data_IF_557405621275
#
_entry.id   IF_557405621275
#
_cell.length_a   1.000
_cell.length_b   1.000
_cell.length_c   1.000
_cell.angle_alpha   90.00
_cell.angle_beta   90.00
_cell.angle_gamma   90.00
#
_symmetry.space_group_name_H-M   'P 1'
#
loop_
_entity.id
_entity.type
_entity.pdbx_description
1 polymer ?
#
# COMPACT_ATOMS: atom_id res chain seq x y z
N UNK A 1 4.11 -6.49 74.93
CA UNK A 1 3.91 -4.89 74.58
C UNK A 1 4.58 -4.56 73.71
N UNK A 2 4.56 -4.13 72.80
CA UNK A 2 6.10 -3.10 71.97
C UNK A 2 6.97 -3.86 71.87
N UNK A 3 7.29 -5.30 70.75
CA UNK A 3 8.44 -5.68 70.22
C UNK A 3 8.48 -6.29 68.76
N UNK A 4 7.02 -6.44 67.90
CA UNK A 4 7.08 -7.14 66.96
C UNK A 4 6.46 -6.40 65.74
N UNK A 5 6.14 -4.94 65.90
CA UNK A 5 5.79 -4.08 64.67
C UNK A 5 6.66 -3.19 64.23
N UNK A 6 7.87 -3.82 64.17
CA UNK A 6 9.30 -2.61 63.61
C UNK A 6 9.79 -3.65 62.53
N UNK A 7 9.64 -4.50 62.08
CA UNK A 7 10.17 -5.08 61.19
C UNK A 7 9.78 -5.85 59.97
N UNK A 8 8.57 -5.12 59.75
CA UNK A 8 7.61 -5.28 58.47
C UNK A 8 7.87 -4.38 57.62
N UNK A 9 8.66 -2.82 57.83
CA UNK A 9 8.47 -1.51 57.16
C UNK A 9 9.66 -1.55 56.34
N UNK A 10 10.74 -2.04 56.10
CA UNK A 10 12.20 -1.73 56.38
C UNK A 10 12.66 -2.49 54.58
N UNK A 11 11.29 -3.61 54.13
CA UNK A 11 11.44 -4.63 53.23
C UNK A 11 11.06 -4.30 51.96
N UNK A 12 10.14 -3.10 52.01
CA UNK A 12 9.18 -2.58 50.59
C UNK A 12 9.28 -1.73 49.89
N UNK A 13 10.78 -1.53 49.67
CA UNK A 13 11.14 -0.11 48.88
C UNK A 13 12.77 -0.52 47.97
N UNK A 14 12.72 -1.84 47.64
CA UNK A 14 13.73 -1.80 46.14
C UNK A 14 12.79 -2.30 45.14
N UNK A 15 11.33 -2.40 44.64
CA UNK A 15 10.81 -3.08 43.85
C UNK A 15 10.51 -2.22 42.69
N UNK A 16 11.03 -1.22 42.65
CA UNK A 16 10.13 0.49 41.88
C UNK A 16 11.55 0.57 40.75
N UNK A 17 12.58 -0.36 40.29
CA UNK A 17 13.56 0.32 39.52
C UNK A 17 13.86 -0.37 38.30
N UNK A 18 13.01 -1.58 38.03
CA UNK A 18 13.10 -2.41 37.18
C UNK A 18 11.93 -2.17 35.80
N UNK A 19 12.12 -1.04 35.91
CA UNK A 19 11.07 -0.28 35.01
C UNK A 19 12.74 -0.51 33.75
N UNK A 20 12.26 -1.71 32.93
CA UNK A 20 13.45 -1.93 31.29
C UNK A 20 12.36 -1.05 30.68
N UNK A 21 12.98 -0.18 29.75
CA UNK A 21 12.46 0.37 28.78
C UNK A 21 12.45 -0.49 27.76
N UNK A 22 11.07 -1.38 27.68
CA UNK A 22 10.85 -1.91 26.29
C UNK A 22 11.04 -0.81 25.29
N UNK A 23 12.69 -1.01 24.85
CA UNK A 23 12.57 -0.46 23.47
C UNK A 23 12.17 -1.45 22.26
N UNK A 24 11.12 -1.15 21.38
CA UNK A 24 11.24 -2.07 20.47
C UNK A 24 12.64 -2.42 19.50
N UNK A 25 12.68 -3.37 19.53
CA UNK A 25 13.74 -3.99 19.39
C UNK A 25 13.97 -3.34 17.14
N UNK A 26 14.17 -1.91 16.89
CA UNK A 26 14.47 -1.66 15.44
C UNK A 26 15.54 -2.86 14.92
N UNK A 27 14.97 -3.99 13.66
CA UNK A 27 15.84 -4.78 13.15
C UNK A 27 17.32 -4.66 13.44
N UNK A 28 18.27 -5.25 13.68
CA UNK A 28 19.89 -5.18 13.78
C UNK A 28 20.09 -4.87 12.27
N UNK A 29 19.69 -5.50 11.18
CA UNK A 29 20.40 -5.42 9.79
C UNK A 29 19.47 -5.11 9.04
N UNK A 30 19.61 -4.01 7.82
CA UNK A 30 18.55 -3.38 6.93
C UNK A 30 17.86 -4.82 6.49
N UNK A 31 16.49 -4.78 6.09
CA UNK A 31 15.99 -6.47 5.30
C UNK A 31 16.36 -6.01 3.84
N UNK A 32 16.69 -4.82 3.17
CA UNK A 32 16.47 -4.18 2.07
C UNK A 32 17.96 -5.24 1.25
N UNK A 33 19.02 -5.19 1.00
CA UNK A 33 19.82 -6.32 0.75
C UNK A 33 19.15 -7.95 0.30
N UNK A 34 18.63 -8.68 1.20
CA UNK A 34 17.99 -10.01 1.07
C UNK A 34 16.71 -9.78 0.23
N UNK A 35 15.60 -8.79 0.52
CA UNK A 35 14.67 -8.56 -0.61
C UNK A 35 14.92 -8.18 -1.85
N UNK A 36 16.40 -7.20 -1.94
CA UNK A 36 16.63 -7.25 -3.26
C UNK A 36 17.19 -8.80 -4.51
N UNK A 37 17.56 -9.17 -3.42
CA UNK A 37 18.19 -10.37 -4.21
C UNK A 37 16.76 -11.58 -4.18
N UNK A 38 15.76 -11.44 -3.39
CA UNK A 38 14.81 -12.02 -3.56
C UNK A 38 13.67 -11.67 -4.68
N UNK A 39 13.67 -10.48 -4.97
CA UNK A 39 12.94 -10.10 -5.91
C UNK A 39 12.94 -9.88 -7.25
N UNK A 40 14.32 -9.36 -7.12
CA UNK A 40 15.19 -8.81 -8.39
C UNK A 40 16.55 -9.63 -8.69
N UNK A 41 16.87 -10.28 -8.16
CA UNK A 41 18.40 -11.06 -8.36
C UNK A 41 19.35 -10.08 -8.32
N UNK A 42 20.48 -10.44 -8.82
CA UNK A 42 21.72 -9.48 -9.19
C UNK A 42 21.39 -8.16 -10.11
N UNK A 43 20.57 -8.34 -10.46
CA UNK A 43 19.96 -6.70 -11.18
C UNK A 43 20.54 -5.97 -10.45
N UNK A 44 21.41 -4.97 -11.23
CA UNK A 44 21.47 -3.25 -10.56
C UNK A 44 19.95 -2.35 -10.55
N UNK A 45 20.51 -1.88 -9.78
CA UNK A 45 18.66 -1.14 -8.93
C UNK A 45 19.39 0.57 -9.00
N UNK A 46 19.19 1.43 -9.81
CA UNK A 46 19.63 2.80 -9.64
C UNK A 46 18.87 3.14 -8.42
N UNK A 47 19.62 3.30 -7.19
CA UNK A 47 19.22 3.96 -6.00
C UNK A 47 18.88 5.58 -6.20
N UNK A 48 18.29 6.02 -4.80
CA UNK A 48 18.00 7.65 -5.52
C UNK A 48 17.61 8.26 -6.31
N UNK A 49 16.80 7.53 -7.63
CA UNK A 49 16.46 8.04 -8.74
C UNK A 49 15.12 9.19 -8.50
N UNK A 50 15.57 10.60 -7.90
CA UNK A 50 14.69 11.28 -8.23
C UNK A 50 14.50 12.28 -9.22
N UNK A 51 15.63 12.27 -10.25
CA UNK A 51 15.51 12.68 -11.04
C UNK A 51 14.28 12.18 -12.34
N UNK A 52 13.84 10.80 -11.58
CA UNK A 52 13.77 10.22 -12.63
C UNK A 52 11.17 9.82 -12.09
N UNK A 53 11.37 9.51 -10.92
CA UNK A 53 10.40 9.65 -9.89
C UNK A 53 10.44 10.36 -8.76
N UNK A 54 9.17 10.52 -7.88
CA UNK A 54 9.11 11.04 -6.57
C UNK A 54 7.98 10.02 -6.05
N UNK A 55 8.71 9.58 -4.66
CA UNK A 55 7.54 8.60 -3.95
C UNK A 55 6.92 10.25 -2.70
N UNK A 56 6.11 9.99 -2.21
CA UNK A 56 5.20 10.93 -1.63
C UNK A 56 4.88 9.98 -0.15
N UNK A 57 5.21 10.11 0.93
CA UNK A 57 4.33 9.14 2.04
C UNK A 57 4.55 10.25 3.28
N UNK A 58 4.02 9.92 4.33
CA UNK A 58 3.77 11.18 5.80
C UNK A 58 5.21 10.41 6.05
N UNK A 59 5.49 11.41 7.13
CA UNK A 59 6.91 10.89 7.60
C UNK A 59 6.43 9.93 9.30
N UNK A 60 5.43 10.21 9.34
CA UNK A 60 4.86 9.72 10.74
C UNK A 60 3.28 9.35 10.08
N UNK A 61 2.55 7.82 9.99
CA UNK A 61 1.39 7.62 9.91
C UNK A 61 0.04 8.18 10.97
N UNK A 62 -0.67 8.41 10.47
CA UNK A 62 -1.67 8.79 11.77
C UNK A 62 -2.44 7.66 12.01
N UNK A 63 -3.09 6.80 10.76
CA UNK A 63 -3.18 5.64 10.80
C UNK A 63 -2.63 4.60 9.72
N UNK A 64 -1.53 3.76 10.37
CA UNK A 64 -0.66 2.74 9.90
C UNK A 64 -1.63 1.78 9.06
N UNK A 65 -3.14 1.32 9.34
CA UNK A 65 -4.08 0.73 8.39
C UNK A 65 -4.27 1.08 6.80
N UNK A 66 -3.76 2.86 6.77
CA UNK A 66 -4.50 3.42 5.60
C UNK A 66 -3.49 4.31 5.33
N UNK A 67 -2.00 4.13 5.39
CA UNK A 67 -0.86 4.57 4.81
C UNK A 67 -1.05 5.61 3.13
N UNK A 68 -1.38 6.63 3.09
CA UNK A 68 -1.14 7.35 1.77
C UNK A 68 0.50 6.76 1.26
N UNK A 69 0.30 6.87 -0.51
CA UNK A 69 1.17 6.39 -0.90
C UNK A 69 1.22 7.29 -1.92
N UNK A 70 1.67 7.90 -2.96
CA UNK A 70 1.88 8.33 -3.81
C UNK A 70 3.00 8.56 -5.03
N UNK A 71 2.97 7.78 -6.08
CA UNK A 71 4.54 7.94 -6.95
C UNK A 71 3.90 9.44 -8.20
N UNK A 72 4.61 9.95 -8.20
CA UNK A 72 4.92 10.88 -9.47
C UNK A 72 6.07 10.76 -10.92
N UNK A 73 5.94 10.45 -11.76
CA UNK A 73 7.53 10.94 -12.67
C UNK A 73 7.48 12.41 -12.86
N UNK A 74 9.03 12.54 -12.92
CA UNK A 74 9.45 13.80 -13.26
C UNK A 74 8.99 14.32 -14.69
N UNK A 75 8.91 13.28 -15.76
CA UNK A 75 8.57 13.62 -16.86
C UNK A 75 7.47 12.78 -17.51
N UNK A 76 6.68 13.26 -18.50
CA UNK A 76 5.66 12.58 -19.47
C UNK A 76 6.28 11.20 -19.76
N UNK A 77 5.67 10.52 -19.93
CA UNK A 77 5.69 8.62 -20.58
C UNK A 77 5.70 8.98 -22.21
N UNK A 78 6.52 8.40 -22.83
CA UNK A 78 6.77 8.26 -24.43
C UNK A 78 6.83 6.82 -24.46
N UNK A 79 6.22 6.68 -25.80
CA UNK A 79 6.52 5.08 -26.56
C UNK A 79 7.98 4.49 -26.44
N UNK A 80 9.00 5.38 -27.04
CA UNK A 80 10.43 4.97 -26.69
C UNK A 80 10.59 4.71 -25.04
N UNK A 81 10.27 5.32 -24.33
CA UNK A 81 10.99 5.79 -22.68
C UNK A 81 9.64 5.82 -21.59
N UNK A 82 9.46 4.53 -21.01
CA UNK A 82 8.46 4.79 -20.13
C UNK A 82 8.63 3.97 -19.12
N UNK A 83 8.07 4.00 -17.85
CA UNK A 83 7.99 3.50 -16.63
C UNK A 83 6.74 2.10 -17.07
N UNK A 84 7.31 0.76 -17.31
CA UNK A 84 6.74 -0.32 -17.21
C UNK A 84 5.62 -1.03 -16.06
N UNK A 85 6.90 -1.40 -15.32
CA UNK A 85 6.36 -1.24 -14.21
C UNK A 85 6.53 -0.33 -12.45
N UNK A 86 5.86 -0.61 -11.51
CA UNK A 86 6.47 0.04 -10.29
C UNK A 86 5.78 -0.96 -9.12
N UNK A 87 6.90 -1.16 -8.84
CA UNK A 87 7.07 -2.80 -7.75
C UNK A 87 7.51 -2.02 -6.32
N UNK A 88 6.31 -1.89 -5.77
CA UNK A 88 6.20 -1.44 -3.85
C UNK A 88 6.52 -2.41 -3.18
N UNK A 89 7.83 -2.12 -2.48
CA UNK A 89 8.50 -3.12 -1.54
C UNK A 89 8.51 -2.39 -0.16
N UNK A 90 7.88 -3.36 0.81
CA UNK A 90 7.42 -2.72 2.17
C UNK A 90 8.38 -3.50 3.37
N UNK A 91 9.82 -3.05 3.67
CA UNK A 91 10.42 -3.77 4.22
C UNK A 91 10.29 -4.64 5.33
N UNK A 92 9.86 -4.43 6.17
CA UNK A 92 8.73 -5.02 7.24
C UNK A 92 7.54 -4.90 7.34
N UNK A 93 6.74 -5.02 6.30
CA UNK A 93 5.60 -6.03 5.95
C UNK A 93 5.69 -7.34 6.03
N UNK A 94 4.83 -7.96 7.00
CA UNK A 94 4.70 -9.78 6.85
C UNK A 94 4.77 -10.10 5.29
N UNK A 95 4.42 -9.64 4.47
CA UNK A 95 4.48 -9.26 3.09
C UNK A 95 5.33 -8.31 2.28
N UNK A 96 6.38 -8.20 2.55
CA UNK A 96 7.58 -7.15 1.87
C UNK A 96 6.86 -6.62 0.16
N UNK A 97 6.65 -7.80 -0.75
CA UNK A 97 6.29 -7.31 -1.69
C UNK A 97 4.82 -6.93 -2.04
N UNK A 98 4.29 -5.61 -2.04
CA UNK A 98 3.07 -5.22 -1.41
C UNK A 98 1.88 -4.93 -2.68
N UNK A 99 2.76 -4.44 -3.40
CA UNK A 99 2.18 -4.28 -5.09
C UNK A 99 2.87 -4.28 -6.25
N UNK A 100 2.64 -4.37 -7.29
CA UNK A 100 3.20 -3.96 -8.57
C UNK A 100 1.92 -3.19 -9.33
N UNK A 101 2.08 -2.40 -10.63
CA UNK A 101 1.49 -1.37 -10.72
C UNK A 101 2.24 -1.46 -12.32
N UNK A 102 1.59 -2.07 -13.83
CA UNK A 102 1.88 -2.41 -15.13
C UNK A 102 1.44 -0.95 -15.55
N UNK A 103 2.08 -0.08 -15.96
CA UNK A 103 1.73 1.02 -16.53
C UNK A 103 1.76 1.05 -18.27
N UNK A 104 0.94 1.58 -18.47
CA UNK A 104 0.56 2.22 -20.21
C UNK A 104 0.81 3.22 -20.65
N UNK A 105 2.08 3.33 -21.78
CA UNK A 105 2.79 5.01 -21.96
C UNK A 105 1.63 5.85 -22.68
N UNK A 106 0.41 4.97 -22.72
CA UNK A 106 -0.84 6.37 -22.59
C UNK A 106 -1.33 7.00 -21.70
N UNK A 107 -0.93 6.57 -20.59
CA UNK A 107 -1.32 7.34 -18.96
C UNK A 107 -0.53 8.81 -19.09
N UNK A 108 0.37 8.97 -19.98
CA UNK A 108 1.25 10.35 -20.56
C UNK A 108 1.59 10.49 -18.96
N UNK A 109 1.73 11.18 -17.89
CA UNK A 109 2.37 11.65 -16.43
C UNK A 109 1.90 10.39 -15.83
N UNK A 110 2.89 10.03 -14.91
CA UNK A 110 2.95 9.22 -14.10
C UNK A 110 2.09 10.04 -12.71
N UNK A 111 1.15 9.65 -12.14
CA UNK A 111 1.05 10.41 -10.98
C UNK A 111 -0.15 9.83 -10.54
N UNK A 112 0.29 8.11 -9.56
CA UNK A 112 -0.61 7.02 -8.78
C UNK A 112 -0.62 7.15 -7.11
N UNK A 113 -1.67 7.16 -6.57
CA UNK A 113 -1.30 7.31 -5.54
C UNK A 113 -2.48 5.76 -5.01
N UNK A 114 -2.19 5.54 -3.86
CA UNK A 114 -3.05 4.63 -3.13
C UNK A 114 -2.62 4.36 -1.74
N UNK A 115 -3.61 3.34 -0.70
CA UNK A 115 -3.56 3.06 0.75
C UNK A 115 -3.14 1.76 0.76
N UNK A 116 -2.34 1.98 1.63
CA UNK A 116 -1.76 0.59 1.81
C UNK A 116 -1.49 0.43 3.39
N UNK A 117 -1.48 -0.74 3.98
CA UNK A 117 -1.55 -1.17 5.19
C UNK A 117 0.52 -1.20 6.01
N UNK A 118 0.44 -0.57 6.73
CA UNK A 118 2.48 -0.20 6.83
C UNK A 118 2.35 -0.94 8.46
N UNK A 119 3.00 -2.43 8.59
CA UNK A 119 2.89 -3.10 9.94
C UNK A 119 4.08 -2.43 10.90
N UNK A 120 4.95 -2.31 10.28
CA UNK A 120 6.40 -1.50 11.09
C UNK A 120 7.17 -0.17 10.66
N UNK A 121 7.48 0.31 11.34
CA UNK A 121 9.26 1.38 11.00
C UNK A 121 9.69 0.70 10.16
N UNK A 122 9.25 1.44 9.15
CA UNK A 122 10.39 0.82 7.24
C UNK A 122 10.30 1.92 6.17
N UNK A 123 11.13 1.36 5.39
CA UNK A 123 10.96 1.84 4.03
C UNK A 123 10.12 1.48 3.20
N UNK A 124 8.83 2.40 2.43
CA UNK A 124 8.66 2.13 1.51
C UNK A 124 9.29 2.29 0.35
N UNK A 125 9.72 1.12 -0.61
CA UNK A 125 10.36 1.11 -1.80
C UNK A 125 9.98 1.12 -2.88
N UNK A 126 10.03 2.25 -3.97
CA UNK A 126 9.05 2.15 -5.55
C UNK A 126 10.10 1.75 -6.21
N UNK A 127 10.33 0.70 -6.75
CA UNK A 127 11.52 0.18 -7.97
C UNK A 127 10.48 0.50 -9.06
N UNK A 128 11.12 1.09 -9.91
CA UNK A 128 10.31 1.46 -11.25
C UNK A 128 11.52 0.79 -12.15
N UNK A 129 10.79 -0.34 -13.26
CA UNK A 129 11.59 -1.09 -14.37
C UNK A 129 10.96 -0.29 -15.59
N UNK A 130 11.67 -0.05 -16.03
CA UNK A 130 11.53 0.79 -17.30
C UNK A 130 11.36 -0.03 -18.62
N UNK A 131 10.93 -0.04 -19.83
CA UNK A 131 10.76 -0.42 -20.73
C UNK A 131 12.32 -0.78 -21.19
N UNK A 132 13.08 -0.89 -21.44
CA UNK A 132 14.33 -0.95 -21.78
C UNK A 132 14.41 -1.96 -20.02
N UNK A 133 13.77 -2.37 -19.24
CA UNK A 133 14.47 -3.61 -18.80
C UNK A 133 15.40 -3.07 -17.20
N UNK A 134 15.61 -1.82 -17.86
CA UNK A 134 16.72 -0.96 -16.35
C UNK A 134 15.42 -0.73 -15.07
N UNK A 135 16.15 -0.45 -13.90
CA UNK A 135 15.58 -0.38 -11.78
C UNK A 135 16.13 0.68 -11.91
N UNK A 136 14.85 0.74 -11.34
CA UNK A 136 15.52 2.50 -10.84
C UNK A 136 14.74 2.79 -9.50
N UNK A 137 15.37 2.77 -8.45
CA UNK A 137 14.55 2.89 -6.89
C UNK A 137 14.47 4.60 -6.45
N UNK A 138 13.61 4.80 -5.81
CA UNK A 138 12.81 5.53 -4.46
C UNK A 138 12.68 5.42 -3.54
N UNK A 139 13.02 6.09 -2.26
CA UNK A 139 12.36 5.40 -1.26
C UNK A 139 12.01 6.48 -0.36
N UNK A 140 11.21 6.22 0.91
CA UNK A 140 10.45 7.15 2.13
C UNK A 140 10.33 5.88 3.25
N UNK A 141 10.95 6.40 4.24
CA UNK A 141 11.15 5.78 5.59
C UNK A 141 9.60 6.08 6.49
N UNK A 142 8.91 5.15 6.65
CA UNK A 142 7.34 5.94 7.14
C UNK A 142 7.55 5.41 8.93
N UNK A 143 7.46 6.15 9.70
CA UNK A 143 7.11 5.43 11.14
C UNK A 143 5.55 5.22 11.05
N UNK A 144 5.22 3.97 11.36
CA UNK A 144 3.52 3.07 11.63
C UNK A 144 3.60 2.03 12.12
N UNK A 145 2.90 1.71 12.71
CA UNK A 145 2.87 0.21 13.35
C UNK A 145 1.53 -0.40 13.49
N UNK A 146 1.53 -1.59 13.20
CA UNK A 146 0.18 -2.48 13.49
C UNK A 146 -0.75 -2.28 12.10
N UNK A 147 -0.34 -1.77 11.14
CA UNK A 147 -1.33 -1.49 10.13
C UNK A 147 -1.84 -2.67 9.86
N UNK A 148 -0.77 -4.35 9.41
CA UNK A 148 -1.08 -5.05 8.88
C UNK A 148 -2.59 -6.02 9.60
N UNK A 149 -2.46 -5.83 10.85
CA UNK A 149 -2.97 -7.02 12.21
C UNK A 149 -4.75 -5.80 12.52
N UNK A 150 -4.19 -4.38 12.25
CA UNK A 150 -5.71 -3.24 12.73
C UNK A 150 -6.92 -4.21 11.75
N UNK A 151 -7.97 -3.96 12.87
CA UNK A 151 -8.93 -4.69 12.53
C UNK A 151 -9.67 -3.46 11.21
N UNK A 152 -10.38 -4.43 10.34
CA UNK A 152 -11.39 -3.88 8.92
C UNK A 152 -12.55 -2.96 9.88
N UNK A 153 -12.35 -1.25 9.69
CA UNK A 153 -13.52 -0.78 10.29
C UNK A 153 -14.32 -0.37 11.39
N UNK A 154 -15.64 -0.33 11.91
CA UNK A 154 -15.97 -0.19 13.16
C UNK A 154 -17.08 -1.32 12.58
N UNK A 155 -17.38 -1.52 11.59
CA UNK A 155 -18.39 -2.84 11.46
C UNK A 155 -18.06 -3.57 10.15
N UNK A 156 -17.44 -4.68 10.77
CA UNK A 156 -17.03 -5.70 9.53
C UNK A 156 -18.38 -6.46 8.90
N UNK A 157 -19.52 -6.57 9.10
CA UNK A 157 -20.84 -6.80 8.77
C UNK A 157 -21.83 -5.65 7.87
N UNK A 158 -20.94 -4.34 7.79
CA UNK A 158 -21.39 -3.42 7.11
C UNK A 158 -20.34 -3.53 6.11
N UNK A 159 -19.31 -3.92 6.35
CA UNK A 159 -18.17 -3.58 5.41
C UNK A 159 -18.32 -5.16 4.09
N UNK A 160 -18.87 -5.70 4.73
CA UNK A 160 -18.86 -7.21 3.83
C UNK A 160 -20.45 -7.02 3.27
N UNK A 161 -21.45 -6.16 3.87
CA UNK A 161 -22.92 -6.23 2.84
C UNK A 161 -22.86 -5.03 1.80
N UNK A 162 -21.56 -4.10 1.57
CA UNK A 162 -21.26 -3.33 0.67
C UNK A 162 -19.78 -3.58 -0.57
N UNK A 163 -19.43 -5.00 0.14
CA UNK A 163 -18.29 -5.79 -0.90
C UNK A 163 -18.96 -5.65 -2.15
N UNK A 164 -17.86 -5.38 -3.37
CA UNK A 164 -18.10 -4.61 -4.76
C UNK A 164 -18.72 -3.89 -5.26
N UNK A 165 -19.53 -3.22 -3.98
CA UNK A 165 -19.69 -1.59 -4.54
C UNK A 165 -18.93 -1.05 -5.10
N UNK A 166 -18.56 -0.32 -6.41
CA UNK A 166 -17.22 0.14 -6.90
C UNK A 166 -17.83 1.68 -7.17
N UNK A 167 -16.94 3.03 -7.22
CA UNK A 167 -16.87 4.34 -7.40
C UNK A 167 -15.87 4.54 -8.41
N UNK A 168 -15.98 5.43 -9.53
CA UNK A 168 -15.05 6.23 -10.23
C UNK A 168 -15.52 7.67 -10.07
N UNK A 169 -14.89 8.52 -9.66
CA UNK A 169 -14.51 9.96 -9.12
C UNK A 169 -13.69 10.38 -9.85
N UNK A 170 -14.20 11.26 -10.34
CA UNK A 170 -13.84 12.95 -11.44
C UNK A 170 -14.50 13.76 -11.70
N UNK A 171 -13.83 14.76 -12.18
CA UNK A 171 -14.55 15.88 -13.11
C UNK A 171 -14.48 15.69 -14.26
N UNK A 172 -15.70 16.50 -15.01
CA UNK A 172 -15.63 15.88 -16.19
C UNK A 172 -14.48 16.62 -17.35
N UNK A 173 -13.89 15.73 -17.86
CA UNK A 173 -12.62 15.65 -18.46
C UNK A 173 -12.36 16.54 -19.78
N UNK A 174 -11.44 17.28 -20.45
CA UNK A 174 -11.22 18.21 -21.29
C UNK A 174 -10.33 17.35 -21.91
N UNK A 175 -10.90 16.76 -23.30
CA UNK A 175 -10.34 15.88 -24.27
C UNK A 175 -8.77 16.55 -24.19
N UNK A 176 -7.30 16.06 -24.80
CA UNK A 176 -6.65 15.96 -24.76
C UNK A 176 -6.01 16.59 -23.41
N UNK A 177 -6.40 16.82 -22.34
CA UNK A 177 -5.97 17.79 -21.29
C UNK A 177 -5.86 16.59 -20.30
N UNK A 178 -4.79 16.70 -18.78
CA UNK A 178 -4.65 15.76 -17.92
C UNK A 178 -5.82 15.41 -17.43
N UNK A 179 -6.18 14.53 -17.03
CA UNK A 179 -7.39 14.16 -16.01
C UNK A 179 -7.24 13.73 -14.71
N UNK A 180 -7.41 13.74 -13.24
CA UNK A 180 -7.30 12.59 -12.85
C UNK A 180 -8.73 11.70 -12.38
N UNK A 181 -8.59 10.97 -12.09
CA UNK A 181 -9.79 9.74 -11.62
C UNK A 181 -9.47 9.03 -10.73
N UNK A 182 -9.90 8.52 -9.90
CA UNK A 182 -10.26 7.93 -8.37
C UNK A 182 -10.92 6.41 -9.30
N UNK A 183 -10.39 5.39 -8.78
CA UNK A 183 -11.35 4.18 -8.70
C UNK A 183 -11.34 3.18 -7.51
N UNK A 184 -12.52 3.50 -6.58
CA UNK A 184 -12.25 2.86 -5.24
C UNK A 184 -13.31 1.75 -5.48
N UNK A 185 -12.95 0.63 -4.68
CA UNK A 185 -13.55 -0.56 -4.43
C UNK A 185 -14.12 -1.23 -2.87
N UNK A 186 -15.24 -1.05 -2.80
CA UNK A 186 -15.69 -1.45 -1.46
C UNK A 186 -15.27 -3.15 -1.24
N UNK A 187 -14.47 -3.27 0.13
CA UNK A 187 -13.40 -4.27 0.25
C UNK A 187 -12.90 -4.64 1.33
N UNK A 188 -13.12 -5.55 2.35
CA UNK A 188 -12.68 -5.71 3.86
C UNK A 188 -10.98 -5.84 4.00
N UNK A 189 -10.35 -6.14 2.72
CA UNK A 189 -9.24 -6.26 2.31
C UNK A 189 -8.52 -6.87 3.86
N UNK A 190 -8.91 -8.18 4.47
CA UNK A 190 -8.28 -8.59 5.31
C UNK A 190 -7.39 -9.18 4.73
N UNK A 191 -5.99 -9.21 5.89
CA UNK A 191 -4.80 -9.64 5.36
C UNK A 191 -4.38 -10.51 5.77
N UNK A 192 -5.44 -11.51 6.84
CA UNK A 192 -4.85 -12.90 7.20
C UNK A 192 -4.29 -12.30 8.89
N UNK A 193 -3.69 -11.49 9.34
CA UNK A 193 -3.12 -11.40 10.55
C UNK A 193 -4.18 -10.76 11.77
N UNK A 194 -5.22 -9.67 11.11
CA UNK A 194 -6.24 -9.80 11.97
C UNK A 194 -7.33 -10.68 13.03
N UNK A 195 -7.35 -10.30 14.30
CA UNK A 195 -7.84 -11.40 15.04
C UNK A 195 -8.68 -10.98 15.79
N UNK A 196 -9.75 -12.20 15.34
CA UNK A 196 -11.46 -12.07 16.23
C UNK A 196 -11.25 -12.22 17.39
N UNK A 197 -11.38 -11.33 18.11
CA UNK A 197 -11.61 -11.73 19.54
C UNK A 197 -12.71 -12.29 20.02
N UNK A 198 -13.96 -12.24 19.40
CA UNK A 198 -14.91 -12.76 19.93
C UNK A 198 -14.82 -14.71 19.35
N UNK A 199 -14.60 -14.96 18.52
CA UNK A 199 -14.13 -16.16 17.65
C UNK A 199 -13.26 -16.84 17.71
N UNK A 200 -12.10 -16.06 18.91
CA UNK A 200 -10.94 -16.17 19.16
C UNK A 200 -9.60 -17.26 17.80
N UNK A 201 -10.15 -16.47 17.43
CA UNK A 201 -8.88 -16.80 15.63
C UNK A 201 -9.07 -16.09 14.77
N UNK A 202 -7.96 -16.29 13.94
CA UNK A 202 -7.64 -15.29 13.20
C UNK A 202 -8.52 -15.13 11.91
N UNK A 203 -8.83 -13.92 11.17
CA UNK A 203 -9.88 -13.68 10.30
C UNK A 203 -8.71 -14.01 8.79
N UNK A 204 -9.17 -14.99 8.28
CA UNK A 204 -8.60 -15.41 7.14
C UNK A 204 -8.28 -14.23 5.86
N UNK A 205 -7.23 -14.29 4.99
CA UNK A 205 -6.95 -13.12 4.14
C UNK A 205 -8.25 -13.20 3.32
N UNK A 206 -8.65 -11.96 3.01
CA UNK A 206 -9.34 -11.73 1.98
C UNK A 206 -9.53 -10.47 1.43
N UNK A 207 -8.89 -10.05 -0.26
CA UNK A 207 -8.12 -8.91 -0.27
C UNK A 207 -7.96 -8.73 -1.81
N UNK A 208 -8.41 -7.62 -2.16
CA UNK A 208 -8.06 -7.44 -3.52
C UNK A 208 -7.01 -8.20 -4.25
N UNK A 209 -6.84 -9.02 -5.45
CA UNK A 209 -5.37 -9.46 -6.05
C UNK A 209 -5.22 -8.55 -7.38
N UNK A 210 -6.40 -8.19 -7.69
CA UNK A 210 -5.97 -7.31 -9.57
C UNK A 210 -6.99 -6.39 -9.25
N UNK A 211 -6.55 -5.33 -10.00
CA UNK A 211 -7.27 -3.89 -10.57
C UNK A 211 -6.95 -3.91 -11.70
N UNK A 212 -7.97 -3.70 -13.04
CA UNK A 212 -7.90 -3.42 -13.98
C UNK A 212 -8.38 -2.53 -14.60
N UNK A 213 -7.85 -1.35 -14.88
CA UNK A 213 -8.07 -0.08 -15.08
C UNK A 213 -7.91 0.24 -16.50
N UNK A 214 -8.92 0.57 -17.15
CA UNK A 214 -8.94 0.25 -18.86
C UNK A 214 -9.84 1.98 -19.73
N UNK A 215 -9.19 2.25 -20.21
CA UNK A 215 -9.83 3.51 -21.57
C UNK A 215 -10.35 3.21 -22.76
N UNK A 216 -11.17 3.54 -23.60
CA UNK A 216 -11.59 3.08 -24.57
C UNK A 216 -11.23 1.50 -25.11
N UNK A 217 -11.38 0.32 -23.91
CA UNK A 217 -10.72 -0.88 -24.39
C UNK A 217 -8.93 -1.05 -23.87
N UNK A 218 -8.54 -0.06 -23.86
CA UNK A 218 -7.13 -0.09 -24.00
C UNK A 218 -6.87 0.16 -22.20
N UNK A 219 -5.66 -0.82 -22.16
CA UNK A 219 -5.08 -1.13 -20.46
C UNK A 219 -4.27 0.67 -20.25
N UNK A 220 -4.92 0.81 -19.42
CA UNK A 220 -3.79 2.11 -19.16
C UNK A 220 -2.97 1.69 -17.11
N UNK A 221 -3.44 1.10 -16.58
CA UNK A 221 -3.30 0.46 -15.61
C UNK A 221 -3.54 -1.24 -15.13
N UNK A 222 -2.72 -1.80 -14.87
CA UNK A 222 -2.86 -3.32 -14.21
C UNK A 222 -2.18 -2.80 -12.90
N UNK A 223 -3.24 -3.86 -11.86
CA UNK A 223 -2.39 -3.59 -10.41
C UNK A 223 -2.50 -5.16 -10.21
N UNK A 224 -1.64 -5.69 -9.86
CA UNK A 224 -0.80 -7.10 -8.84
C UNK A 224 -0.84 -6.31 -7.54
N UNK A 225 -1.91 -6.61 -6.83
CA UNK A 225 -1.71 -6.78 -5.21
C UNK A 225 -1.96 -7.87 -4.80
N UNK A 226 -1.14 -7.59 -3.05
CA UNK A 226 -1.12 -8.38 -2.21
C UNK A 226 -1.78 -7.61 -1.02
N UNK A 227 -1.55 -8.58 0.34
CA UNK A 227 -2.42 -8.06 1.69
C UNK A 227 -2.26 -6.89 1.92
N UNK A 228 -1.13 -5.99 1.69
CA UNK A 228 -1.09 -5.10 2.36
C UNK A 228 -1.65 -3.68 1.76
N UNK A 229 -2.66 -3.39 0.63
CA UNK A 229 -3.40 -2.62 0.21
C UNK A 229 -4.75 -2.73 1.32
N UNK A 230 -4.84 -1.08 1.83
CA UNK A 230 -6.01 -1.14 2.82
C UNK A 230 -7.10 -1.18 2.65
N UNK A 231 -7.94 -1.62 3.36
CA UNK A 231 -9.69 -1.35 3.52
C UNK A 231 -10.41 -0.50 2.42
N UNK A 232 -11.08 -0.67 1.43
CA UNK A 232 -11.55 0.00 0.59
C UNK A 232 -10.61 0.45 -0.75
N UNK A 233 -9.67 -0.84 -1.45
CA UNK A 233 -8.70 -0.28 -2.17
C UNK A 233 -9.08 0.62 -2.90
N UNK A 234 -8.05 1.63 -3.21
CA UNK A 234 -8.73 3.19 -4.00
C UNK A 234 -6.89 3.08 -5.19
N UNK A 235 -7.18 3.47 -5.83
CA UNK A 235 -6.03 3.73 -6.82
C UNK A 235 -6.63 4.97 -7.82
N UNK A 236 -5.36 6.50 -7.27
CA UNK A 236 -5.98 7.66 -7.91
C UNK A 236 -5.07 7.91 -8.93
N UNK A 237 -5.04 8.08 -9.83
CA UNK A 237 -4.25 8.30 -11.01
C UNK A 237 -4.50 9.36 -12.43
N UNK A 238 -3.72 10.04 -12.74
CA UNK A 238 -3.90 10.81 -14.06
C UNK A 238 -3.71 10.06 -15.00
N UNK A 239 -4.58 10.60 -16.66
CA UNK A 239 -4.46 10.44 -17.61
C UNK A 239 -4.91 11.00 -18.93
N UNK A 240 -4.43 11.24 -19.83
CA UNK A 240 -5.36 12.08 -20.99
C UNK A 240 -6.05 11.17 -22.13
N UNK A 241 -7.50 11.72 -21.75
CA UNK A 241 -8.55 11.34 -22.84
C UNK A 241 -8.46 12.06 -24.02
N UNK A 242 -8.03 10.87 -25.26
CA UNK A 242 -7.98 11.14 -26.51
C UNK A 242 -9.72 11.71 -27.02
N UNK A 243 -10.53 11.19 -26.49
CA UNK A 243 -11.55 11.69 -27.28
C UNK A 243 -12.91 11.43 -26.09
N UNK A 244 -14.17 10.95 -26.77
CA UNK A 244 -15.05 10.67 -25.94
C UNK A 244 -15.32 8.96 -25.31
N UNK A 245 -15.44 8.29 -24.18
CA UNK A 245 -15.59 6.85 -24.53
C UNK A 245 -15.60 6.91 -23.07
N UNK A 246 -15.14 5.47 -22.73
CA UNK A 246 -15.54 4.45 -21.48
C UNK A 246 -13.98 4.66 -20.89
N UNK A 247 -14.68 5.20 -19.60
CA UNK A 247 -13.29 4.30 -18.34
C UNK A 247 -13.80 3.26 -17.47
N UNK A 248 -13.39 2.35 -17.47
CA UNK A 248 -13.65 0.52 -17.22
C UNK A 248 -12.69 0.47 -16.11
N UNK A 249 -13.20 -0.10 -14.81
CA UNK A 249 -12.56 -1.20 -13.95
C UNK A 249 -12.80 -2.05 -13.85
N UNK A 250 -11.99 -3.07 -13.69
CA UNK A 250 -12.38 -4.21 -12.69
C UNK A 250 -11.34 -5.08 -12.06
N UNK A 251 -12.45 -5.44 -10.98
CA UNK A 251 -11.39 -6.14 -9.84
C UNK A 251 -11.59 -7.63 -9.83
N UNK A 252 -10.47 -8.38 -9.52
CA UNK A 252 -10.83 -9.79 -8.97
C UNK A 252 -10.02 -9.70 -7.33
N UNK A 253 -10.82 -10.65 -6.15
CA UNK A 253 -10.45 -10.66 -5.01
C UNK A 253 -9.46 -12.17 -5.15
N UNK A 254 -8.83 -12.34 -3.87
CA UNK A 254 -8.35 -13.59 -3.70
C UNK A 254 -9.17 -14.85 -3.09
N UNK A 255 -10.70 -14.38 -3.59
CA UNK A 255 -11.85 -15.63 -3.27
C UNK A 255 -12.45 -15.88 -5.27
N UNK A 256 -11.76 -15.36 -6.00
CA UNK A 256 -11.73 -15.49 -7.11
C UNK A 256 -13.38 -14.88 -7.30
N UNK A 257 -13.69 -13.98 -6.67
CA UNK A 257 -15.28 -13.11 -7.07
C UNK A 257 -14.24 -11.63 -7.63
N UNK A 258 -15.24 -11.55 -9.16
CA UNK A 258 -15.05 -10.39 -10.10
C UNK A 258 -16.18 -9.20 -9.74
N UNK A 259 -15.27 -7.86 -10.02
CA UNK A 259 -16.48 -6.83 -9.79
C UNK A 259 -16.16 -5.70 -11.21
N UNK A 260 -17.26 -5.24 -11.68
CA UNK A 260 -16.51 -4.38 -12.38
C UNK A 260 -17.45 -2.79 -12.74
N UNK A 261 -16.84 -1.84 -12.65
CA UNK A 261 -17.68 -0.94 -13.16
C UNK A 261 -17.22 0.37 -14.23
N UNK A 262 -17.96 0.79 -14.91
CA UNK A 262 -17.50 1.35 -16.13
C UNK A 262 -18.45 2.95 -16.60
N UNK A 263 -17.63 4.28 -16.43
CA UNK A 263 -18.41 5.31 -16.55
C UNK A 263 -18.03 5.94 -17.93
N UNK A 264 -18.94 6.52 -18.71
CA UNK A 264 -19.00 7.25 -19.75
C UNK A 264 -18.34 8.57 -19.40
N UNK A 265 -17.29 9.09 -20.14
CA UNK A 265 -16.44 10.21 -19.88
C UNK A 265 -16.14 11.40 -21.15
#
# INVERSE_FOLDING_TARGET
>A
MLSRLLSVLLFSLPLLLMGGTAQAATPKEPLWPSLKVAYFGDKEIRENANDLMVIEAPKRAEDAAIVPISIKSIAPQTADRYIKNIHFIIDNNPMPYSANFKLSPELGMVDISTRMRVDQYTYVRAVAEMNDGSLHMVSRFVKASGGCSAPAGKDAAAALARMGKMQIRMRQPTVGEPTQAQVIVSHPNYSGLQYDQKARKYIPAHYVKNIDIMYNDKTLITVDAGISLSEDPSVRFTFTPEGPGKLKAVIHDSQEQEFSLEKEI
#
